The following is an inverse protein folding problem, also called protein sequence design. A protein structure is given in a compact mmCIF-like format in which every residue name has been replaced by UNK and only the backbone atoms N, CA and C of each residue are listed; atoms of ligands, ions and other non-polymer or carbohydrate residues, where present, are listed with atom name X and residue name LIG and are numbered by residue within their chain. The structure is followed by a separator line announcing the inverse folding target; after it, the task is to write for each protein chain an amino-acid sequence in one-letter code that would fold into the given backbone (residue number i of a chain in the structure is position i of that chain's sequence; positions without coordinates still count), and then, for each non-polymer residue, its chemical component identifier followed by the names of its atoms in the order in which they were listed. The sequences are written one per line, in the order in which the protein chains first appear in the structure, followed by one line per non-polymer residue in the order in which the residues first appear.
data_IF_616517959779
#
_entry.id   IF_616517959779
#
_cell.length_a   1.000
_cell.length_b   1.000
_cell.length_c   1.000
_cell.angle_alpha   90.00
_cell.angle_beta   90.00
_cell.angle_gamma   90.00
#
_symmetry.space_group_name_H-M   'P 1'
#
loop_
_entity.id
_entity.type
_entity.pdbx_description
1 polymer ?
#
# COMPACT_ATOMS: atom_id res chain seq x y z
N UNK A 1 6.97 3.33 10.68
CA UNK A 1 6.78 2.49 9.19
C UNK A 1 7.78 3.03 8.37
N UNK A 2 8.51 3.44 8.33
CA UNK A 2 9.21 4.22 7.16
C UNK A 2 8.55 3.49 5.75
N UNK A 3 8.20 4.52 4.67
CA UNK A 3 7.84 4.39 3.55
C UNK A 3 8.76 5.10 2.72
N UNK A 4 9.19 4.28 1.00
CA UNK A 4 9.92 4.82 0.44
C UNK A 4 9.70 6.42 -0.05
N UNK A 5 10.64 7.50 0.01
CA UNK A 5 10.67 8.24 -0.17
C UNK A 5 10.72 8.78 -1.64
N UNK A 6 10.07 9.98 -2.52
CA UNK A 6 10.38 9.85 -3.90
C UNK A 6 11.11 10.95 -4.33
N UNK A 7 11.69 10.62 -5.17
CA UNK A 7 13.03 11.39 -5.97
C UNK A 7 11.46 12.10 -6.49
N UNK A 8 12.49 13.10 -6.94
CA UNK A 8 11.79 14.73 -6.80
C UNK A 8 11.57 14.92 -8.49
N UNK A 9 11.96 14.06 -9.57
CA UNK A 9 11.53 13.81 -10.91
C UNK A 9 10.30 12.92 -10.63
N UNK A 10 10.16 13.29 -12.09
CA UNK A 10 9.35 11.79 -12.80
C UNK A 10 9.82 10.88 -12.70
N UNK A 11 10.68 10.29 -12.59
CA UNK A 11 11.31 9.25 -12.87
C UNK A 11 11.07 8.53 -11.00
N UNK A 12 10.51 9.01 -10.52
CA UNK A 12 10.31 8.40 -9.06
C UNK A 12 9.12 7.16 -9.35
N UNK A 13 8.13 7.14 -10.46
CA UNK A 13 7.81 6.36 -10.42
C UNK A 13 8.25 4.74 -10.74
N UNK A 14 9.74 4.84 -11.55
CA UNK A 14 10.13 3.65 -11.86
C UNK A 14 10.80 2.99 -10.25
N UNK A 15 10.76 3.72 -9.43
CA UNK A 15 11.03 3.01 -8.43
C UNK A 15 10.16 2.02 -7.39
N UNK A 16 8.87 2.68 -8.00
CA UNK A 16 7.39 1.68 -7.08
C UNK A 16 7.31 1.06 -8.21
N UNK A 17 7.58 0.16 -8.86
CA UNK A 17 7.25 -1.54 -9.74
C UNK A 17 6.78 -2.04 -8.90
N UNK A 18 6.24 -3.08 -9.14
CA UNK A 18 6.08 -4.29 -8.14
C UNK A 18 6.82 -4.72 -7.23
N UNK A 19 8.14 -4.98 -8.11
CA UNK A 19 8.91 -5.78 -7.91
C UNK A 19 9.85 -4.96 -7.00
N UNK A 20 10.25 -3.87 -7.06
CA UNK A 20 10.92 -2.87 -6.00
C UNK A 20 10.55 -2.38 -4.86
N UNK A 21 8.84 -2.20 -4.65
CA UNK A 21 8.17 -2.49 -3.44
C UNK A 21 7.95 -3.65 -2.96
N UNK A 22 8.11 -4.73 -3.24
CA UNK A 22 7.67 -5.99 -2.79
C UNK A 22 9.28 -6.46 -2.25
N UNK A 23 10.29 -6.07 -2.84
CA UNK A 23 11.75 -5.95 -1.88
C UNK A 23 12.16 -5.20 -1.07
N UNK A 24 11.69 -3.91 -1.30
CA UNK A 24 11.75 -2.53 -0.03
C UNK A 24 11.10 -3.62 1.25
N UNK A 25 9.45 -4.31 0.94
CA UNK A 25 8.82 -4.51 1.64
C UNK A 25 9.20 -5.99 2.44
N UNK A 26 10.20 -6.94 1.79
CA UNK A 26 10.45 -8.52 2.45
C UNK A 26 11.84 -7.62 3.29
N UNK A 27 12.06 -6.54 3.78
CA UNK A 27 13.23 -6.22 4.72
C UNK A 27 13.06 -6.15 5.93
N UNK A 28 11.34 -5.07 6.03
CA UNK A 28 10.99 -4.77 7.38
C UNK A 28 9.61 -5.40 7.49
N UNK A 29 8.66 -6.03 6.32
CA UNK A 29 7.58 -6.49 6.79
C UNK A 29 7.56 -7.94 6.27
N UNK A 30 5.77 -8.61 6.30
CA UNK A 30 5.72 -9.40 6.20
C UNK A 30 4.31 -9.31 5.08
N UNK A 31 4.24 -10.12 4.26
CA UNK A 31 3.04 -9.98 3.76
C UNK A 31 1.94 -10.55 4.27
N UNK A 32 0.63 -10.05 4.46
CA UNK A 32 -0.83 -10.72 4.45
C UNK A 32 -1.86 -10.78 3.40
N UNK A 33 -2.55 -11.85 3.94
CA UNK A 33 -3.82 -11.72 3.48
C UNK A 33 -4.91 -10.88 3.42
N UNK A 34 -5.55 -10.21 2.63
CA UNK A 34 -6.93 -9.48 2.91
C UNK A 34 -7.75 -9.76 4.05
N UNK A 35 -8.09 -11.00 3.63
CA UNK A 35 -8.95 -11.71 4.69
C UNK A 35 -8.47 -11.60 6.55
N UNK A 36 -6.80 -11.47 6.29
CA UNK A 36 -6.01 -11.97 7.75
C UNK A 36 -5.62 -10.25 8.13
N UNK A 37 -6.34 -9.28 7.59
CA UNK A 37 -5.90 -7.93 7.19
C UNK A 37 -6.06 -7.37 8.83
N UNK A 38 -5.29 -6.77 9.71
CA UNK A 38 -5.32 -5.73 10.69
C UNK A 38 -5.57 -4.05 10.54
N UNK A 39 -5.83 -3.89 11.27
CA UNK A 39 -5.55 -1.86 11.66
C UNK A 39 -4.08 -1.97 11.49
N UNK A 40 -3.92 -1.20 10.28
CA UNK A 40 -2.58 0.28 9.74
C UNK A 40 -1.70 -1.10 9.24
N UNK A 41 -2.35 -2.04 8.56
CA UNK A 41 -1.31 -3.03 7.82
C UNK A 41 -1.31 -2.08 6.63
N UNK A 42 -0.41 -2.09 6.05
CA UNK A 42 -0.12 -1.22 4.28
C UNK A 42 -0.75 -2.32 3.57
N UNK A 43 -1.19 -1.02 2.49
CA UNK A 43 -1.77 -1.64 1.26
C UNK A 43 -1.28 -0.67 0.12
N UNK A 44 -0.67 -1.50 -0.62
CA UNK A 44 -0.47 -1.34 -2.01
C UNK A 44 -1.21 -0.81 -3.22
N UNK A 45 -1.66 -0.48 -4.11
CA UNK A 45 -2.36 -0.63 -4.97
C UNK A 45 -1.44 -0.41 -6.65
N UNK A 46 -1.54 -1.33 -7.38
CA UNK A 46 -1.02 -0.85 -8.66
C UNK A 46 -1.98 -0.60 -9.69
N UNK A 47 -1.39 0.39 -10.55
CA UNK A 47 -2.17 0.06 -11.96
C UNK A 47 -2.82 -1.31 -12.53
N UNK A 48 -4.39 -0.63 -12.73
CA UNK A 48 -4.77 -1.62 -14.01
C UNK A 48 -3.44 -2.01 -15.34
N UNK A 49 -2.84 -1.53 -15.49
CA UNK A 49 -2.69 -1.09 -16.71
C UNK A 49 -0.53 -1.66 -16.93
N UNK A 50 -0.25 -0.90 -15.69
CA UNK A 50 1.32 -1.43 -16.00
C UNK A 50 1.83 -2.67 -14.36
N UNK A 51 3.20 -2.43 -14.23
CA UNK A 51 3.47 -2.94 -12.72
C UNK A 51 4.15 -2.21 -11.91
N UNK A 52 3.39 -0.76 -11.75
CA UNK A 52 3.60 0.34 -11.00
C UNK A 52 2.33 0.29 -9.95
N UNK A 53 2.95 0.87 -8.30
CA UNK A 53 2.39 0.62 -7.59
C UNK A 53 2.12 2.68 -7.58
N UNK A 54 0.39 2.62 -7.39
CA UNK A 54 0.02 3.96 -7.62
C UNK A 54 -0.19 4.67 -6.77
N UNK A 55 -0.54 4.14 -5.60
CA UNK A 55 -1.07 4.42 -4.16
C UNK A 55 -1.09 3.68 -3.15
N UNK A 56 -1.36 4.09 -1.77
CA UNK A 56 -0.56 3.62 -0.69
C UNK A 56 -2.27 3.83 0.15
N UNK A 57 -2.38 3.02 1.07
CA UNK A 57 -3.41 2.76 2.37
C UNK A 57 -3.37 2.35 3.38
N UNK A 58 -3.76 2.50 4.44
CA UNK A 58 -3.62 1.85 5.89
C UNK A 58 -5.03 1.18 5.78
N UNK A 59 -4.68 -0.34 6.21
CA UNK A 59 -6.29 -0.76 6.29
C UNK A 59 -6.55 -0.70 7.86
N UNK A 60 -7.91 -0.81 7.85
CA UNK A 60 -8.83 0.06 9.30
C UNK A 60 -10.35 -1.47 8.81
N UNK A 61 -10.22 -2.16 10.32
CA UNK A 61 -11.12 -3.00 9.79
C UNK A 61 -12.48 -2.47 10.25
N UNK A 62 -13.45 -2.81 9.63
CA UNK A 62 -13.49 -4.52 8.74
C UNK A 62 -13.34 -4.50 7.56
N UNK A 63 -13.46 -3.33 7.02
CA UNK A 63 -13.71 -2.78 4.87
C UNK A 63 -13.13 -1.89 4.75
N UNK A 64 -12.41 -0.89 5.66
CA UNK A 64 -11.59 0.66 5.65
C UNK A 64 -10.78 0.93 5.13
N UNK A 65 -9.96 1.87 4.63
CA UNK A 65 -9.01 2.49 4.38
C UNK A 65 -8.85 3.58 4.66
N UNK A 66 -7.46 4.12 5.32
CA UNK A 66 -6.78 5.62 5.88
C UNK A 66 -6.23 5.60 4.59
N UNK A 67 -6.09 6.94 3.75
CA UNK A 67 -5.18 6.80 2.93
C UNK A 67 -5.52 8.95 2.57
N UNK A 68 -4.33 9.18 2.00
CA UNK A 68 -3.98 10.57 1.48
C UNK A 68 -4.54 10.65 0.16
N UNK A 69 -5.54 11.56 -0.48
CA UNK A 69 -5.96 11.75 -1.10
C UNK A 69 -5.26 12.82 -1.85
N UNK A 70 -5.52 13.48 -3.23
CA UNK A 70 -4.77 14.37 -3.91
C UNK A 70 -4.99 15.85 -3.14
N UNK A 71 -4.27 16.63 -2.74
CA UNK A 71 -4.15 17.72 -2.11
C UNK A 71 -3.53 17.49 -0.64
N UNK A 72 -3.92 16.32 -0.14
CA UNK A 72 -2.90 16.03 0.55
C UNK A 72 -4.04 15.90 2.42
N UNK A 73 -5.03 15.96 1.39
CA UNK A 73 -6.04 15.22 3.03
C UNK A 73 -6.47 13.87 2.91
N UNK A 74 -6.40 13.68 4.47
CA UNK A 74 -6.39 12.12 4.50
C UNK A 74 -8.20 11.88 4.60
N UNK A 75 -8.43 10.87 4.30
CA UNK A 75 -9.71 9.86 3.86
C UNK A 75 -10.13 8.70 4.91
N UNK A 76 -11.12 8.16 5.15
CA UNK A 76 -10.98 6.48 5.49
C UNK A 76 -12.36 6.62 4.41
N UNK A 77 -12.09 5.47 3.72
CA UNK A 77 -12.97 5.43 2.91
C UNK A 77 -13.20 3.50 2.67
N UNK A 78 -14.19 2.97 2.13
CA UNK A 78 -14.88 1.47 2.33
C UNK A 78 -13.77 1.15 1.28
N UNK A 79 -13.01 0.24 1.84
CA UNK A 79 -12.07 -0.89 0.42
C UNK A 79 -13.36 -1.11 -0.82
N UNK A 80 -13.75 -0.73 -1.44
CA UNK A 80 -14.73 -1.32 -2.40
C UNK A 80 -14.14 -1.85 -3.45
N UNK A 81 -15.15 -2.63 -4.33
CA UNK A 81 -14.64 -3.50 -5.73
C UNK A 81 -13.22 -2.51 -6.47
N UNK A 82 -13.91 -1.40 -6.56
CA UNK A 82 -12.76 -0.27 -7.08
C UNK A 82 -11.56 -0.35 -6.68
N UNK A 83 -11.23 -0.41 -5.27
CA UNK A 83 -10.05 -0.51 -4.66
C UNK A 83 -9.40 -1.96 -4.45
N UNK A 84 -10.07 -2.80 -4.38
CA UNK A 84 -9.89 -4.05 -4.21
C UNK A 84 -9.31 -5.11 -5.37
N UNK A 85 -9.43 -4.38 -6.45
CA UNK A 85 -9.30 -5.09 -8.11
C UNK A 85 -7.93 -4.24 -7.92
N UNK A 86 -7.22 -3.73 -7.25
CA UNK A 86 -6.07 -2.76 -7.80
C UNK A 86 -5.09 -2.96 -6.89
N UNK A 87 -5.54 -3.79 -5.78
CA UNK A 87 -4.46 -4.37 -4.62
C UNK A 87 -3.78 -5.23 -5.01
N UNK A 88 -2.19 -4.56 -5.11
CA UNK A 88 -1.27 -6.03 -5.32
C UNK A 88 -0.89 -6.47 -4.05
N UNK A 89 -0.81 -6.26 -2.98
CA UNK A 89 -0.34 -6.69 -1.60
C UNK A 89 -0.58 -5.97 -0.34
N UNK A 90 -0.68 -6.68 0.75
CA UNK A 90 -1.02 -6.56 2.14
C UNK A 90 0.72 -6.44 2.58
N UNK A 91 0.61 -5.64 3.78
CA UNK A 91 2.10 -5.91 4.02
C UNK A 91 1.82 -5.31 5.37
N UNK A 92 2.32 -6.46 6.81
CA UNK A 92 2.51 -5.69 8.10
C UNK A 92 3.92 -5.76 8.58
N UNK A 93 4.53 -4.21 9.04
CA UNK A 93 5.30 -3.80 9.40
C UNK A 93 6.03 -5.38 10.72
N UNK A 94 7.30 -5.80 10.61
CA UNK A 94 7.77 -6.97 11.42
C UNK A 94 7.40 -6.23 13.21
N UNK A 95 7.71 -5.61 13.65
CA UNK A 95 7.42 -4.63 15.06
C UNK A 95 6.03 -4.95 15.22
N UNK A 96 5.20 -5.52 13.99
CA UNK A 96 3.67 -5.83 14.91
C UNK A 96 3.08 -6.89 14.47
N UNK A 97 4.45 -7.78 14.34
CA UNK A 97 4.06 -9.04 14.20
C UNK A 97 4.26 -9.59 15.69
N UNK A 98 3.28 -10.55 15.93
CA UNK A 98 3.43 -11.26 17.70
C UNK A 98 3.88 -12.43 17.56
#
# INVERSE_FOLDING_TARGET
FPLPTYPKSRDWMKHFSTDNVDGWASTCAVKVKLTEAENYDVIAFKSTRSNLIIHFGLFLKPTQMLHIEEGGVSVVETLSDYWVKRIHSLYRHESMVQ
#
